data_IF_330564605284
#
_entry.id   IF_330564605284
#
_cell.length_a   1.000
_cell.length_b   1.000
_cell.length_c   1.000
_cell.angle_alpha   90.00
_cell.angle_beta   90.00
_cell.angle_gamma   90.00
#
_symmetry.space_group_name_H-M   'P 1'
#
loop_
_entity.id
_entity.type
_entity.pdbx_description
1 polymer ?
#
# COMPACT_ATOMS: atom_id res chain seq x y z
N UNK A 1 42.27 -16.79 26.91
CA UNK A 1 40.95 -17.84 25.28
C UNK A 1 40.06 -18.58 26.19
N UNK A 2 38.85 -17.63 26.39
CA UNK A 2 37.82 -18.70 27.23
C UNK A 2 37.09 -19.67 26.07
N UNK A 3 37.39 -21.29 25.76
CA UNK A 3 36.58 -22.05 25.04
C UNK A 3 35.31 -21.93 25.18
N UNK A 4 34.26 -21.24 24.30
CA UNK A 4 32.94 -21.46 24.26
C UNK A 4 32.63 -22.24 23.45
N UNK A 5 32.21 -23.32 24.69
CA UNK A 5 32.02 -25.13 24.20
C UNK A 5 30.47 -24.48 24.55
N UNK A 6 29.57 -23.90 23.64
CA UNK A 6 28.10 -23.52 23.54
C UNK A 6 27.63 -24.21 22.27
N UNK A 7 26.72 -25.13 22.29
CA UNK A 7 25.76 -25.76 21.51
C UNK A 7 25.76 -24.58 20.37
N UNK A 8 25.75 -24.69 19.21
CA UNK A 8 25.08 -23.51 18.18
C UNK A 8 23.73 -23.28 18.71
N UNK A 9 23.15 -22.12 18.35
CA UNK A 9 22.11 -21.32 18.69
C UNK A 9 21.22 -22.06 18.06
N UNK A 10 20.26 -22.61 17.99
CA UNK A 10 19.40 -23.39 17.04
C UNK A 10 17.74 -22.25 16.38
N UNK A 11 17.40 -22.18 15.54
CA UNK A 11 16.54 -21.55 14.84
C UNK A 11 15.67 -22.62 13.95
N UNK A 12 14.28 -23.15 14.69
CA UNK A 12 13.51 -23.88 14.20
C UNK A 12 12.51 -22.37 13.11
N UNK A 13 12.44 -22.87 12.05
CA UNK A 13 10.99 -22.20 11.22
C UNK A 13 10.13 -22.50 10.43
N UNK A 14 8.44 -21.92 11.66
CA UNK A 14 7.51 -22.57 10.91
C UNK A 14 6.71 -21.43 10.33
N UNK A 15 5.14 -21.93 11.49
CA UNK A 15 4.41 -20.41 11.20
C UNK A 15 5.09 -18.95 11.98
N UNK A 16 5.81 -19.83 12.59
CA UNK A 16 6.33 -18.45 13.50
C UNK A 16 8.43 -18.74 13.74
N UNK A 17 9.53 -18.07 14.12
CA UNK A 17 10.70 -18.90 14.76
C UNK A 17 10.78 -19.41 15.77
N UNK A 18 10.91 -20.04 16.07
CA UNK A 18 11.75 -20.66 17.35
C UNK A 18 13.20 -20.63 17.82
N UNK A 19 13.97 -20.01 18.81
CA UNK A 19 15.43 -19.52 18.73
C UNK A 19 15.31 -20.35 20.24
N UNK A 20 16.41 -21.39 20.01
CA UNK A 20 16.66 -21.35 21.22
C UNK A 20 18.17 -22.06 21.46
N UNK A 21 19.16 -22.37 22.65
CA UNK A 21 20.69 -22.24 22.85
C UNK A 21 20.97 -20.91 22.55
N UNK A 22 20.10 -19.89 22.93
CA UNK A 22 20.68 -18.71 22.65
C UNK A 22 20.99 -18.17 24.16
N UNK A 23 22.05 -17.02 23.99
CA UNK A 23 23.14 -16.58 24.76
C UNK A 23 21.99 -15.54 25.51
N UNK A 24 22.30 -15.60 26.24
CA UNK A 24 21.25 -14.54 27.06
C UNK A 24 21.45 -12.51 26.21
N UNK A 25 22.74 -12.51 25.86
CA UNK A 25 22.63 -11.25 24.85
C UNK A 25 22.04 -10.97 23.55
N UNK A 26 22.39 -12.45 22.58
CA UNK A 26 21.39 -12.48 21.58
C UNK A 26 19.90 -12.30 21.99
N UNK A 27 19.88 -12.86 22.40
CA UNK A 27 17.83 -12.91 23.15
C UNK A 27 17.71 -11.54 23.63
N UNK A 28 18.86 -10.66 24.12
CA UNK A 28 18.48 -9.53 24.70
C UNK A 28 18.43 -8.42 23.60
N UNK A 29 19.42 -8.45 22.30
CA UNK A 29 19.41 -8.00 21.21
C UNK A 29 18.30 -8.42 20.39
N UNK A 30 17.79 -9.46 20.16
CA UNK A 30 16.35 -9.83 19.30
C UNK A 30 15.29 -9.33 20.19
N UNK A 31 15.08 -9.41 21.29
CA UNK A 31 14.01 -8.76 22.02
C UNK A 31 14.25 -6.88 22.02
N UNK A 32 15.13 -6.74 21.98
CA UNK A 32 15.10 -5.18 21.71
C UNK A 32 14.57 -4.70 20.16
N UNK A 33 15.08 -5.35 19.09
CA UNK A 33 14.45 -5.20 17.86
C UNK A 33 13.10 -5.66 17.49
N UNK A 34 12.42 -6.01 18.82
CA UNK A 34 11.11 -6.96 18.34
C UNK A 34 10.52 -5.85 19.76
N UNK A 35 10.62 -5.08 20.18
CA UNK A 35 9.60 -3.91 20.89
C UNK A 35 9.92 -2.77 20.21
N UNK A 36 8.67 -2.12 19.99
CA UNK A 36 8.38 -1.46 19.44
C UNK A 36 7.66 -0.14 20.11
N UNK A 37 7.86 1.37 19.97
CA UNK A 37 7.03 2.00 20.77
C UNK A 37 6.01 1.97 20.25
N UNK A 38 5.04 2.31 20.69
CA UNK A 38 3.44 1.98 20.56
C UNK A 38 2.89 4.01 20.08
N UNK A 39 2.66 3.90 18.32
CA UNK A 39 2.28 4.91 18.28
C UNK A 39 0.80 5.53 18.35
N UNK A 40 -0.02 4.80 18.93
CA UNK A 40 -1.36 5.14 19.29
C UNK A 40 -1.16 5.79 20.94
N UNK A 41 -0.44 5.41 21.48
CA UNK A 41 0.14 5.80 22.92
C UNK A 41 0.75 6.98 22.83
N UNK A 42 2.19 7.02 22.16
CA UNK A 42 2.67 8.19 21.38
C UNK A 42 1.68 9.64 21.28
N UNK A 43 1.12 9.37 20.02
CA UNK A 43 -0.23 10.30 19.71
C UNK A 43 -1.09 10.71 21.05
N UNK A 44 -1.45 9.97 21.75
CA UNK A 44 -2.40 10.14 23.06
C UNK A 44 -1.84 11.10 23.81
N UNK A 45 -0.37 10.67 24.53
CA UNK A 45 0.90 11.50 25.03
C UNK A 45 0.86 12.95 24.36
N UNK A 46 1.19 13.33 22.75
CA UNK A 46 1.22 14.65 22.40
C UNK A 46 0.40 15.37 22.41
N UNK A 47 -1.07 14.74 22.30
CA UNK A 47 -2.76 15.73 22.13
C UNK A 47 -3.36 15.69 23.64
N UNK A 48 -2.56 15.15 24.87
CA UNK A 48 -3.36 15.11 25.98
C UNK A 48 -4.60 14.36 26.12
N UNK A 49 -4.45 13.32 25.08
CA UNK A 49 -5.93 12.66 25.02
C UNK A 49 -5.61 11.57 26.22
N UNK A 50 -6.91 11.24 27.28
CA UNK A 50 -6.74 10.24 27.61
C UNK A 50 -6.01 8.47 27.38
N UNK A 51 -5.48 8.31 28.46
CA UNK A 51 -4.64 7.29 28.22
C UNK A 51 -5.15 6.13 28.82
N UNK A 52 -6.12 5.27 28.80
CA UNK A 52 -6.65 3.82 29.01
C UNK A 52 -5.69 3.03 29.47
N UNK A 53 -6.16 2.27 30.59
CA UNK A 53 -5.35 1.12 31.51
C UNK A 53 -5.01 0.52 30.43
N UNK A 54 -5.13 0.22 29.24
CA UNK A 54 -4.53 -1.05 28.30
C UNK A 54 -4.18 -0.36 27.22
N UNK A 55 -4.21 0.49 26.95
CA UNK A 55 -3.40 1.04 26.04
C UNK A 55 -1.41 0.91 26.51
N UNK A 56 -0.44 0.18 26.10
CA UNK A 56 0.60 0.06 26.31
C UNK A 56 1.60 1.11 25.66
N UNK A 57 2.61 1.60 26.33
CA UNK A 57 3.92 2.56 26.16
C UNK A 57 4.80 1.66 24.56
N UNK A 58 4.70 0.40 25.29
CA UNK A 58 5.24 -0.17 23.86
C UNK A 58 4.71 -2.04 23.48
N UNK A 59 4.70 -1.97 22.44
CA UNK A 59 4.33 -3.39 21.82
C UNK A 59 5.17 -4.38 21.84
N UNK A 60 5.34 -6.07 22.04
CA UNK A 60 6.42 -6.88 22.00
C UNK A 60 5.93 -7.82 21.09
N UNK A 61 6.55 -8.03 20.28
CA UNK A 61 6.13 -9.00 18.92
C UNK A 61 7.06 -9.89 18.90
N UNK A 62 7.51 -10.68 20.02
CA UNK A 62 7.95 -12.11 20.51
C UNK A 62 7.44 -12.33 21.86
N UNK A 63 7.42 -13.66 22.54
CA UNK A 63 7.03 -14.22 23.71
C UNK A 63 8.48 -15.49 24.02
N UNK A 64 8.48 -15.73 25.20
CA UNK A 64 9.88 -16.55 26.22
C UNK A 64 8.75 -17.43 26.55
N UNK A 65 8.93 -18.52 26.09
CA UNK A 65 8.77 -19.86 26.63
C UNK A 65 9.38 -21.14 27.24
N UNK A 66 9.18 -21.61 28.24
CA UNK A 66 10.45 -22.60 28.66
C UNK A 66 11.79 -22.67 28.24
N UNK A 67 12.60 -20.99 28.26
CA UNK A 67 13.73 -20.91 27.84
C UNK A 67 14.04 -20.59 25.95
N UNK A 68 13.05 -20.68 25.35
CA UNK A 68 13.00 -20.51 24.19
C UNK A 68 12.43 -19.13 23.96
N UNK A 69 12.97 -18.52 22.54
CA UNK A 69 12.43 -17.20 22.26
C UNK A 69 11.53 -17.37 21.04
N UNK A 70 10.32 -17.46 20.61
CA UNK A 70 9.65 -17.12 20.11
C UNK A 70 9.10 -16.02 19.21
N UNK A 71 9.05 -15.23 17.79
CA UNK A 71 8.53 -14.52 16.68
C UNK A 71 8.85 -14.79 15.57
N UNK A 72 7.74 -13.65 15.21
CA UNK A 72 7.26 -13.84 13.70
C UNK A 72 8.66 -13.98 12.95
N UNK A 73 9.02 -15.05 11.61
CA UNK A 73 9.54 -15.49 10.69
C UNK A 73 9.90 -14.45 9.37
N UNK A 74 9.38 -13.04 9.56
CA UNK A 74 9.84 -12.71 8.72
C UNK A 74 10.76 -11.77 9.42
N UNK A 75 11.48 -11.85 10.19
CA UNK A 75 12.29 -11.63 11.50
C UNK A 75 13.80 -12.77 11.24
N UNK A 76 13.34 -13.52 11.01
CA UNK A 76 14.32 -14.61 10.27
C UNK A 76 15.54 -14.18 10.43
N UNK A 77 16.01 -14.04 8.83
CA UNK A 77 16.43 -13.17 8.29
C UNK A 77 17.68 -12.47 9.21
N UNK A 78 16.72 -11.00 10.25
CA UNK A 78 17.34 -10.60 10.75
C UNK A 78 18.03 -11.50 12.54
N UNK A 79 17.49 -12.25 12.91
CA UNK A 79 17.81 -12.92 13.57
C UNK A 79 18.99 -13.81 13.34
N UNK A 80 19.27 -14.30 12.15
CA UNK A 80 20.82 -14.98 11.86
C UNK A 80 21.78 -13.41 11.96
N UNK A 81 21.25 -12.69 10.77
CA UNK A 81 22.63 -11.89 11.38
C UNK A 81 22.93 -11.29 12.36
N UNK A 82 22.13 -11.34 13.69
CA UNK A 82 22.42 -10.54 14.80
C UNK A 82 23.01 -11.61 15.32
N UNK A 83 22.72 -12.98 15.30
CA UNK A 83 23.40 -14.92 16.19
C UNK A 83 24.93 -14.52 15.20
N UNK A 84 24.94 -13.94 14.03
CA UNK A 84 25.89 -13.93 13.45
C UNK A 84 27.09 -13.16 14.23
N UNK A 85 26.98 -11.80 14.50
CA UNK A 85 27.21 -10.89 14.80
C UNK A 85 27.67 -10.84 16.21
N UNK A 86 26.62 -11.27 17.34
CA UNK A 86 26.63 -11.33 18.63
C UNK A 86 27.72 -13.06 18.97
N UNK A 87 28.06 -13.85 18.22
CA UNK A 87 27.91 -14.96 18.69
C UNK A 87 29.19 -15.60 17.92
N UNK A 88 29.31 -14.88 16.59
CA UNK A 88 30.45 -14.89 15.62
C UNK A 88 29.96 -16.71 14.83
N UNK A 89 28.51 -17.20 15.29
CA UNK A 89 28.21 -18.36 14.86
C UNK A 89 26.89 -18.43 13.79
N UNK A 90 26.48 -19.52 12.84
CA UNK A 90 25.73 -19.14 12.13
C UNK A 90 24.42 -20.42 13.00
N UNK A 91 23.50 -19.66 13.15
CA UNK A 91 22.54 -20.71 13.72
C UNK A 91 22.37 -22.03 12.95
N UNK A 92 21.67 -23.04 13.93
CA UNK A 92 21.51 -24.24 12.71
C UNK A 92 19.78 -24.17 12.40
N UNK A 93 19.92 -24.05 11.77
CA UNK A 93 18.52 -23.92 10.71
C UNK A 93 17.64 -25.19 10.27
N UNK A 94 16.54 -25.35 11.46
CA UNK A 94 15.36 -26.41 11.06
C UNK A 94 14.15 -25.89 10.48
N UNK A 95 14.35 -26.00 9.00
CA UNK A 95 13.04 -25.44 7.98
C UNK A 95 11.64 -26.29 8.38
N UNK A 96 10.93 -25.96 9.18
CA UNK A 96 9.55 -26.63 8.73
C UNK A 96 8.05 -26.21 7.85
N UNK A 97 8.65 -24.99 7.54
CA UNK A 97 7.91 -24.98 6.85
C UNK A 97 7.11 -25.47 5.63
N UNK A 98 5.96 -25.50 5.63
CA UNK A 98 5.11 -26.28 4.29
C UNK A 98 5.13 -25.74 3.05
N UNK A 99 5.83 -26.55 2.00
CA UNK A 99 5.78 -26.68 1.08
C UNK A 99 4.65 -27.94 0.22
N UNK A 100 3.84 -27.25 -0.73
CA UNK A 100 2.72 -28.34 -1.28
C UNK A 100 3.66 -28.75 -2.53
N UNK A 101 2.56 -29.82 -3.10
CA UNK A 101 3.00 -30.43 -4.58
C UNK A 101 2.90 -29.08 -5.71
N UNK A 102 3.17 -29.58 -6.22
CA UNK A 102 3.67 -28.28 -7.67
C UNK A 102 2.34 -28.43 -8.12
N UNK A 103 1.95 -27.20 -8.96
CA UNK A 103 0.64 -27.15 -9.41
C UNK A 103 1.45 -26.63 -11.08
N UNK A 104 0.57 -27.18 -11.93
CA UNK A 104 0.91 -26.28 -13.62
C UNK A 104 0.31 -25.39 -13.45
N UNK A 105 1.43 -24.23 -14.00
CA UNK A 105 0.76 -22.80 -13.52
C UNK A 105 2.09 -22.18 -15.24
N UNK A 106 1.08 -21.79 -15.89
CA UNK A 106 1.95 -20.76 -16.86
C UNK A 106 1.50 -18.97 -17.40
N UNK A 107 2.74 -18.56 -17.14
CA UNK A 107 2.27 -17.21 -17.13
C UNK A 107 2.29 -16.69 -18.80
N UNK A 108 1.38 -16.03 -19.01
CA UNK A 108 1.04 -15.71 -20.67
C UNK A 108 1.27 -14.14 -20.79
N UNK A 109 2.34 -13.84 -20.53
CA UNK A 109 2.82 -12.59 -20.69
C UNK A 109 4.33 -11.50 -20.92
N UNK A 110 4.23 -10.53 -21.59
CA UNK A 110 5.49 -10.15 -21.22
C UNK A 110 5.92 -8.96 -20.22
N UNK A 111 6.89 -9.88 -19.93
CA UNK A 111 7.57 -8.44 -18.66
C UNK A 111 8.53 -7.53 -19.37
N UNK A 112 8.45 -6.46 -19.14
CA UNK A 112 9.64 -5.29 -18.99
C UNK A 112 10.88 -5.63 -18.44
N UNK A 113 11.81 -5.11 -19.01
CA UNK A 113 13.31 -5.65 -18.44
C UNK A 113 13.77 -5.07 -16.68
N UNK A 114 13.02 -4.62 -16.16
CA UNK A 114 12.76 -4.13 -14.64
C UNK A 114 11.62 -5.04 -14.06
N UNK A 115 10.83 -5.36 -14.49
CA UNK A 115 9.99 -6.38 -14.12
C UNK A 115 10.52 -7.93 -13.80
N UNK A 116 11.52 -8.25 -15.03
CA UNK A 116 11.93 -9.62 -15.21
C UNK A 116 13.30 -9.51 -13.94
N UNK A 117 13.81 -8.34 -13.58
CA UNK A 117 15.02 -7.95 -12.61
C UNK A 117 14.43 -8.41 -11.21
N UNK A 118 12.68 -7.64 -10.83
CA UNK A 118 12.11 -7.40 -9.99
C UNK A 118 11.76 -9.10 -9.62
N UNK A 119 10.91 -9.46 -10.62
CA UNK A 119 10.73 -11.19 -10.29
C UNK A 119 11.84 -12.12 -9.63
N UNK A 120 12.91 -11.63 -10.53
CA UNK A 120 14.36 -12.35 -10.24
C UNK A 120 14.37 -12.37 -8.79
N UNK A 121 15.10 -11.46 -8.50
CA UNK A 121 15.10 -10.67 -7.57
C UNK A 121 14.29 -11.64 -6.16
N UNK A 122 12.70 -11.37 -6.13
CA UNK A 122 11.73 -12.32 -5.37
C UNK A 122 12.19 -13.31 -5.04
N UNK A 123 12.12 -14.56 -6.47
CA UNK A 123 12.88 -15.93 -6.50
C UNK A 123 13.87 -16.01 -5.98
N UNK A 124 14.83 -15.17 -5.66
CA UNK A 124 16.08 -15.86 -4.94
C UNK A 124 15.67 -15.99 -3.24
N UNK A 125 14.75 -15.48 -3.02
CA UNK A 125 13.95 -15.73 -1.95
C UNK A 125 12.79 -16.43 -1.55
N UNK A 126 12.54 -16.55 -0.46
CA UNK A 126 11.45 -17.72 0.10
C UNK A 126 10.33 -16.39 0.60
N UNK A 127 10.98 -15.54 1.04
CA UNK A 127 10.04 -14.17 1.46
C UNK A 127 10.49 -13.04 1.71
N UNK A 128 9.44 -11.88 1.28
CA UNK A 128 10.23 -10.71 1.64
C UNK A 128 8.80 -9.32 1.13
N UNK A 129 9.50 -8.45 0.85
CA UNK A 129 9.14 -7.34 0.12
C UNK A 129 9.00 -6.65 -1.14
N UNK A 130 8.16 -6.51 -2.38
CA UNK A 130 8.62 -6.20 -3.43
C UNK A 130 7.80 -4.65 -3.12
N UNK A 131 8.85 -3.64 -3.06
CA UNK A 131 8.52 -2.04 -3.53
C UNK A 131 8.29 -1.76 -4.50
N UNK A 132 7.36 -0.89 -5.16
CA UNK A 132 7.26 -0.81 -6.24
C UNK A 132 5.94 0.44 -6.40
N UNK A 133 6.31 1.07 -7.63
CA UNK A 133 5.32 2.81 -8.17
C UNK A 133 3.93 1.94 -8.11
N UNK A 134 3.03 2.86 -8.16
CA UNK A 134 1.63 3.12 -8.79
C UNK A 134 2.22 2.71 -10.21
N UNK A 135 1.91 1.64 -10.95
CA UNK A 135 1.68 1.95 -12.47
C UNK A 135 2.58 0.91 -13.02
N UNK A 136 3.53 0.52 -11.93
CA UNK A 136 4.68 -0.70 -12.47
C UNK A 136 4.71 -1.87 -12.66
N UNK A 137 3.05 -2.27 -12.65
CA UNK A 137 2.81 -3.72 -12.89
C UNK A 137 3.00 -4.59 -11.63
N UNK A 138 3.22 -4.45 -10.26
CA UNK A 138 3.25 -4.96 -8.91
C UNK A 138 2.33 -6.76 -9.27
N UNK A 139 1.44 -6.20 -10.07
CA UNK A 139 0.01 -7.68 -10.24
C UNK A 139 0.70 -8.82 -11.09
N UNK A 140 1.56 -7.89 -12.44
CA UNK A 140 1.64 -9.06 -13.54
C UNK A 140 2.72 -9.73 -12.56
N UNK A 141 4.04 -8.57 -11.93
CA UNK A 141 4.75 -9.29 -11.57
C UNK A 141 4.83 -10.32 -10.47
N UNK A 142 4.01 -10.66 -9.93
CA UNK A 142 3.43 -11.14 -9.01
C UNK A 142 2.87 -12.66 -9.61
N UNK A 143 2.24 -12.68 -10.08
CA UNK A 143 1.37 -13.37 -11.05
C UNK A 143 2.71 -14.34 -12.03
N UNK A 144 4.22 -13.86 -12.39
CA UNK A 144 4.81 -14.05 -13.07
C UNK A 144 5.65 -15.12 -12.39
N UNK A 145 5.93 -14.14 -10.59
CA UNK A 145 5.91 -15.36 -9.60
C UNK A 145 5.69 -16.55 -9.32
N UNK A 146 4.44 -16.62 -8.91
CA UNK A 146 3.16 -17.83 -9.02
C UNK A 146 3.31 -18.30 -9.63
N UNK A 147 3.15 -18.23 -10.98
CA UNK A 147 3.25 -19.10 -11.91
C UNK A 147 5.05 -20.09 -11.74
N UNK A 148 6.42 -19.07 -11.96
CA UNK A 148 7.10 -19.80 -11.50
C UNK A 148 7.78 -20.49 -10.10
N UNK A 149 6.81 -20.46 -9.35
CA UNK A 149 6.67 -20.85 -8.37
C UNK A 149 5.86 -22.15 -8.07
N UNK A 150 5.39 -22.49 -8.64
CA UNK A 150 4.27 -23.78 -9.21
C UNK A 150 3.59 -24.00 -7.95
N UNK A 151 3.56 -23.31 -6.57
CA UNK A 151 2.77 -23.86 -5.48
C UNK A 151 1.30 -22.58 -5.39
N UNK A 152 0.39 -23.67 -4.89
CA UNK A 152 -0.72 -23.25 -4.54
C UNK A 152 -0.72 -21.89 -3.94
N UNK A 153 -1.71 -20.87 -4.51
CA UNK A 153 -1.34 -19.52 -3.70
C UNK A 153 -2.73 -19.11 -3.26
N UNK A 154 -2.21 -18.56 -2.09
CA UNK A 154 -3.43 -17.55 -1.80
C UNK A 154 -2.83 -16.07 -1.55
N UNK A 155 -4.08 -14.84 -2.33
CA UNK A 155 -3.78 -13.73 -2.46
C UNK A 155 -4.47 -13.19 -1.66
N UNK A 156 -4.17 -11.93 -0.37
CA UNK A 156 -4.76 -11.50 0.49
C UNK A 156 -5.17 -9.85 0.06
N UNK A 157 -6.28 -9.42 -0.42
CA UNK A 157 -6.40 -7.97 -0.55
C UNK A 157 -7.09 -6.98 0.64
N UNK A 158 -7.60 -6.09 0.52
CA UNK A 158 -8.34 -5.52 1.38
C UNK A 158 -9.82 -5.11 1.12
N UNK A 159 -9.58 -4.85 -0.10
CA UNK A 159 -11.20 -4.35 -0.70
C UNK A 159 -12.12 -5.51 -1.81
N UNK A 160 -13.16 -5.22 -1.92
CA UNK A 160 -13.78 -5.73 -2.67
C UNK A 160 -13.33 -5.42 -4.11
N UNK A 161 -12.89 -4.32 -4.91
CA UNK A 161 -12.24 -3.92 -6.06
C UNK A 161 -11.17 -4.54 -6.25
N UNK A 162 -9.96 -5.04 -5.76
CA UNK A 162 -8.48 -5.53 -5.80
C UNK A 162 -9.30 -7.01 -5.93
N UNK A 163 -10.60 -7.31 -4.80
CA UNK A 163 -10.66 -8.69 -5.06
C UNK A 163 -11.08 -9.29 -6.89
N UNK A 164 -11.65 -8.34 -7.55
CA UNK A 164 -12.17 -8.32 -8.82
C UNK A 164 -10.71 -8.42 -9.88
N UNK A 165 -10.16 -6.89 -9.49
CA UNK A 165 -8.77 -6.97 -10.30
C UNK A 165 -7.94 -8.17 -10.70
N UNK A 166 -7.68 -8.56 -9.32
CA UNK A 166 -6.72 -10.21 -9.13
C UNK A 166 -8.00 -10.97 -10.20
N UNK A 167 -9.02 -11.19 -9.86
CA UNK A 167 -9.49 -12.24 -10.89
C UNK A 167 -9.39 -12.15 -11.97
N UNK A 168 -9.63 -11.18 -12.31
CA UNK A 168 -9.80 -10.70 -14.06
C UNK A 168 -8.14 -10.84 -15.16
N UNK A 169 -6.98 -10.50 -13.70
CA UNK A 169 -5.40 -10.12 -13.81
C UNK A 169 -4.75 -11.68 -13.91
N UNK A 170 -5.58 -12.60 -12.78
CA UNK A 170 -5.06 -14.24 -13.05
C UNK A 170 -5.96 -15.10 -14.14
N UNK A 171 -6.87 -14.63 -14.54
CA UNK A 171 -7.94 -15.26 -15.85
C UNK A 171 -6.95 -14.61 -17.00
N UNK A 172 -6.41 -13.67 -17.44
CA UNK A 172 -5.74 -13.03 -18.10
C UNK A 172 -4.21 -13.33 -18.59
N UNK A 173 -3.54 -13.55 -17.57
CA UNK A 173 -2.13 -13.65 -17.46
C UNK A 173 -1.69 -15.61 -16.85
N UNK A 174 -2.92 -16.07 -16.19
CA UNK A 174 -2.23 -17.49 -15.62
C UNK A 174 -3.38 -18.08 -16.54
N UNK A 175 -4.46 -18.04 -17.34
CA UNK A 175 -5.17 -18.65 -18.16
C UNK A 175 -6.36 -19.25 -17.43
N UNK A 176 -6.69 -19.37 -16.57
CA UNK A 176 -7.18 -20.40 -15.40
C UNK A 176 -8.47 -19.16 -14.40
N UNK A 177 -9.47 -19.68 -13.86
CA UNK A 177 -10.37 -18.88 -12.69
C UNK A 177 -10.08 -19.13 -11.52
N UNK A 178 -9.94 -17.58 -11.14
CA UNK A 178 -9.28 -17.90 -9.49
C UNK A 178 -10.75 -18.38 -8.56
N UNK A 179 -9.98 -18.85 -7.29
CA UNK A 179 -11.14 -19.26 -6.38
C UNK A 179 -10.89 -17.60 -5.77
N UNK A 180 -12.35 -17.75 -5.00
CA UNK A 180 -12.88 -16.54 -3.84
C UNK A 180 -13.25 -16.63 -2.80
N UNK A 181 -12.83 -15.79 -1.86
CA UNK A 181 -13.16 -15.60 -0.66
C UNK A 181 -13.27 -14.47 0.11
N UNK A 182 -14.82 -13.64 -0.10
CA UNK A 182 -15.47 -12.56 -0.36
C UNK A 182 -16.42 -12.30 -0.60
N UNK A 183 -16.78 -11.18 -0.12
CA UNK A 183 -18.16 -10.36 -1.11
C UNK A 183 -19.02 -11.59 -1.25
N UNK A 184 -19.21 -12.51 -0.19
CA UNK A 184 -20.64 -13.11 -0.28
C UNK A 184 -20.03 -14.82 -0.44
N UNK A 185 -18.74 -14.87 -1.42
CA UNK A 185 -18.33 -16.15 -2.08
C UNK A 185 -17.56 -16.95 -1.50
N UNK A 186 -17.06 -17.81 -1.35
CA UNK A 186 -16.14 -18.79 -0.27
C UNK A 186 -15.92 -20.03 -1.64
N UNK A 187 -15.15 -20.27 -2.40
CA UNK A 187 -14.36 -21.20 -3.40
C UNK A 187 -13.13 -21.11 -3.11
N UNK A 188 -12.54 -22.37 -3.17
CA UNK A 188 -10.84 -22.56 -2.99
C UNK A 188 -10.64 -23.09 -4.40
N UNK A 189 -9.59 -22.31 -5.00
CA UNK A 189 -9.15 -23.15 -6.09
C UNK A 189 -7.41 -22.69 -6.02
N UNK A 190 -6.67 -23.66 -6.38
CA UNK A 190 -5.25 -23.30 -6.56
C UNK A 190 -4.73 -22.25 -6.36
N UNK A 191 -5.03 -20.77 -7.40
CA UNK A 191 -5.05 -19.58 -6.69
C UNK A 191 -6.14 -19.11 -6.85
N UNK A 192 -6.43 -18.27 -5.65
CA UNK A 192 -7.64 -17.81 -4.75
C UNK A 192 -6.97 -16.98 -4.34
N UNK A 193 -7.95 -15.80 -4.61
CA UNK A 193 -8.24 -14.02 -4.09
C UNK A 193 -8.62 -14.04 -2.63
N UNK A 194 -8.64 -13.73 -1.44
CA UNK A 194 -9.36 -13.62 -0.14
C UNK A 194 -9.46 -12.12 0.20
N UNK A 195 -10.38 -11.69 0.65
CA UNK A 195 -10.41 -10.20 1.23
C UNK A 195 -9.92 -10.96 2.86
N UNK A 196 -9.08 -10.06 3.39
CA UNK A 196 -8.60 -10.11 4.73
C UNK A 196 -9.63 -10.56 5.84
N UNK A 197 -10.29 -9.90 5.69
CA UNK A 197 -11.76 -9.54 6.60
C UNK A 197 -12.12 -11.32 7.01
N UNK A 198 -11.95 -12.01 5.43
CA UNK A 198 -13.12 -13.35 5.14
C UNK A 198 -11.71 -14.26 5.40
N UNK A 199 -10.69 -13.67 5.14
CA UNK A 199 -9.53 -14.34 5.22
C UNK A 199 -9.36 -15.02 6.83
N UNK A 200 -8.91 -13.87 7.66
CA UNK A 200 -9.31 -13.75 8.97
C UNK A 200 -10.51 -15.06 9.51
N UNK A 201 -11.53 -14.84 9.10
CA UNK A 201 -12.35 -15.70 9.48
C UNK A 201 -12.55 -17.04 9.34
N UNK A 202 -11.49 -17.39 8.69
CA UNK A 202 -11.76 -18.90 7.42
C UNK A 202 -10.01 -19.43 7.63
N UNK A 203 -8.98 -18.62 8.69
CA UNK A 203 -7.56 -19.34 8.91
C UNK A 203 -7.54 -21.01 8.89
N UNK A 204 -8.24 -21.31 9.76
CA UNK A 204 -8.61 -23.19 9.70
C UNK A 204 -8.97 -23.78 8.38
N UNK A 205 -9.77 -23.40 8.02
CA UNK A 205 -10.07 -23.82 6.14
C UNK A 205 -8.79 -23.21 5.35
N UNK A 206 -8.25 -21.96 5.86
CA UNK A 206 -7.43 -21.97 4.65
C UNK A 206 -5.86 -22.17 4.28
N UNK A 207 -5.27 -22.28 6.04
CA UNK A 207 -4.16 -22.76 5.91
C UNK A 207 -3.45 -23.77 5.52
N UNK A 208 -3.73 -24.61 5.50
CA UNK A 208 -3.13 -25.93 4.96
C UNK A 208 -3.25 -26.09 3.68
N UNK A 209 -3.88 -25.29 2.65
CA UNK A 209 -3.95 -25.42 1.15
C UNK A 209 -2.84 -24.96 0.32
N UNK A 210 -2.45 -23.33 0.36
CA UNK A 210 -1.77 -23.18 0.37
C UNK A 210 -0.01 -23.07 0.91
N UNK A 211 0.67 -23.52 -0.24
CA UNK A 211 2.21 -23.20 -0.06
C UNK A 211 2.99 -21.77 0.04
N UNK A 212 2.00 -21.20 -1.21
CA UNK A 212 2.56 -19.49 -1.06
C UNK A 212 1.39 -18.29 -0.50
N UNK A 213 1.60 -17.34 0.29
CA UNK A 213 0.95 -16.11 0.45
C UNK A 213 1.36 -15.05 -0.30
N UNK A 214 0.31 -14.46 -0.91
CA UNK A 214 0.57 -13.05 -1.57
C UNK A 214 0.01 -11.94 -0.71
N UNK A 215 0.74 -10.90 -0.11
CA UNK A 215 -0.45 -9.92 0.23
C UNK A 215 -0.30 -8.77 0.18
N UNK A 216 -1.49 -8.51 -0.96
CA UNK A 216 -1.19 -6.92 -1.74
C UNK A 216 -1.33 -5.94 -0.90
N UNK A 217 -0.93 -4.85 -1.09
CA UNK A 217 -1.21 -3.15 -0.51
C UNK A 217 -0.72 -3.47 1.17
N UNK A 218 0.30 -4.44 1.34
CA UNK A 218 0.70 -4.90 2.73
C UNK A 218 1.13 -3.84 3.59
N UNK A 219 1.16 -2.68 3.33
CA UNK A 219 1.17 -1.22 4.05
C UNK A 219 -0.30 -0.79 4.27
N UNK A 220 -1.37 -1.66 3.69
CA UNK A 220 -2.83 -1.10 3.96
C UNK A 220 -3.46 -1.75 5.00
N UNK A 221 -3.15 -2.87 5.23
CA UNK A 221 -3.91 -4.11 5.93
C UNK A 221 -3.92 -3.45 7.62
N UNK A 222 -4.51 -3.31 7.98
CA UNK A 222 -5.30 -3.22 9.47
C UNK A 222 -3.80 -3.93 10.08
N UNK A 223 -2.73 -3.08 11.37
CA UNK A 223 -2.06 -4.30 11.84
C UNK A 223 -2.54 -5.39 12.20
N UNK A 224 -3.35 -6.05 13.42
CA UNK A 224 -3.79 -6.52 13.82
C UNK A 224 -4.43 -7.85 13.17
N UNK A 225 -5.07 -8.05 12.17
CA UNK A 225 -6.04 -8.42 11.07
C UNK A 225 -4.75 -8.83 9.76
N UNK A 226 -3.54 -7.94 9.46
CA UNK A 226 -2.43 -8.08 8.79
C UNK A 226 -1.62 -9.35 9.79
N UNK A 227 -1.24 -9.31 10.98
CA UNK A 227 -0.34 -9.94 11.84
C UNK A 227 -1.13 -11.19 12.12
N UNK A 228 -2.36 -11.15 12.26
CA UNK A 228 -3.44 -12.85 12.69
C UNK A 228 -3.45 -13.77 10.99
N UNK A 229 -3.28 -12.73 10.05
CA UNK A 229 -3.56 -13.94 8.78
C UNK A 229 -2.42 -14.07 8.33
N UNK A 230 -1.13 -13.26 8.62
CA UNK A 230 0.28 -14.31 7.94
C UNK A 230 0.91 -14.81 9.02
N UNK A 231 0.49 -14.65 10.15
CA UNK A 231 1.03 -15.72 11.48
C UNK A 231 0.32 -17.29 11.41
N UNK A 232 -0.73 -17.42 10.59
CA UNK A 232 -1.39 -18.69 10.18
C UNK A 232 -1.24 -19.39 9.48
N UNK A 233 -0.33 -19.22 8.43
CA UNK A 233 0.33 -19.42 7.54
C UNK A 233 1.77 -20.35 7.45
N UNK A 234 2.33 -21.46 7.70
CA UNK A 234 3.21 -21.83 7.71
C UNK A 234 3.90 -22.59 6.55
N UNK A 235 3.48 -22.00 5.06
CA UNK A 235 3.95 -21.93 3.86
C UNK A 235 5.18 -21.54 3.62
N UNK A 236 5.81 -22.05 2.96
CA UNK A 236 7.73 -21.56 2.59
C UNK A 236 7.72 -20.46 2.02
N UNK A 237 6.49 -19.74 1.01
CA UNK A 237 6.80 -18.42 -0.04
C UNK A 237 5.73 -17.05 0.66
N UNK A 238 6.45 -16.14 0.88
CA UNK A 238 5.30 -14.97 1.25
C UNK A 238 5.95 -13.67 0.82
N UNK A 239 5.04 -13.21 -0.01
CA UNK A 239 5.60 -11.98 -0.84
C UNK A 239 4.52 -11.22 -0.70
N UNK A 240 4.75 -9.64 0.14
CA UNK A 240 4.21 -8.42 0.24
C UNK A 240 4.00 -7.53 -0.79
N UNK A 241 3.11 -7.00 -1.20
CA UNK A 241 3.64 -5.96 -2.34
C UNK A 241 2.98 -4.78 -2.39
N UNK A 242 3.65 -3.71 -2.29
CA UNK A 242 4.05 -2.28 -2.11
C UNK A 242 3.95 -1.39 -2.89
N UNK A 243 3.52 0.06 -2.89
CA UNK A 243 3.91 1.04 -3.57
C UNK A 243 4.69 1.32 -2.36
N UNK A 244 4.28 2.00 -1.06
CA UNK A 244 4.76 2.24 -0.04
C UNK A 244 5.11 1.89 1.24
N UNK A 245 5.87 0.34 1.08
CA UNK A 245 5.89 -0.81 2.22
C UNK A 245 6.28 -0.45 3.38
N UNK A 246 7.39 1.22 3.53
CA UNK A 246 8.05 1.75 4.55
C UNK A 246 7.74 2.70 4.85
N UNK A 247 6.10 2.99 4.75
CA UNK A 247 5.83 4.19 5.22
C UNK A 247 3.68 3.86 5.75
N UNK A 248 3.96 3.28 6.65
CA UNK A 248 2.19 2.92 7.36
C UNK A 248 1.92 4.70 7.98
N UNK A 249 0.96 4.74 7.57
CA UNK A 249 0.20 5.56 8.01
C UNK A 249 0.20 6.16 9.46
N UNK A 250 -0.05 4.36 10.18
CA UNK A 250 -0.18 4.17 11.29
C UNK A 250 0.92 4.00 12.29
N UNK A 251 1.88 4.68 11.67
CA UNK A 251 3.36 4.52 11.98
C UNK A 251 4.14 2.74 12.95
N UNK A 252 3.28 1.99 12.29
CA UNK A 252 3.64 0.59 12.40
C UNK A 252 4.34 -0.20 11.02
N UNK A 253 4.84 0.86 10.11
CA UNK A 253 5.79 0.50 9.41
C UNK A 253 6.92 -1.06 9.66
N UNK A 254 7.74 -1.07 10.64
CA UNK A 254 8.23 -2.11 11.42
C UNK A 254 7.91 -3.43 11.10
N UNK A 255 6.17 -3.61 11.42
CA UNK A 255 5.58 -4.80 11.18
C UNK A 255 5.61 -5.62 9.87
N UNK A 256 5.61 -4.59 9.39
CA UNK A 256 6.07 -5.20 7.34
C UNK A 256 7.28 -6.17 7.18
N UNK A 257 8.47 -5.32 7.87
CA UNK A 257 9.48 -6.14 8.27
C UNK A 257 9.32 -7.18 9.58
N UNK A 258 8.84 -7.29 9.99
CA UNK A 258 8.51 -8.43 11.35
C UNK A 258 8.03 -9.37 10.92
N UNK A 259 6.91 -9.42 9.99
CA UNK A 259 5.82 -10.39 9.74
C UNK A 259 6.50 -10.96 8.14
N UNK A 260 6.85 -9.75 7.31
CA UNK A 260 7.06 -10.44 5.72
C UNK A 260 8.46 -10.63 5.12
N UNK A 261 9.45 -10.00 6.10
CA UNK A 261 10.59 -9.93 5.98
C UNK A 261 11.50 -8.89 5.63
N UNK A 262 12.70 -8.76 4.67
CA UNK A 262 12.88 -7.70 4.65
C UNK A 262 12.10 -6.93 3.12
N UNK A 263 12.70 -5.65 2.53
CA UNK A 263 12.43 -5.55 1.46
C UNK A 263 13.72 -6.48 0.53
N UNK A 264 12.86 -7.17 -0.47
CA UNK A 264 13.96 -7.81 -1.46
C UNK A 264 14.27 -7.47 -2.87
N UNK A 265 13.47 -6.54 -3.23
CA UNK A 265 13.47 -5.66 -4.20
C UNK A 265 13.17 -4.01 -4.31
N UNK A 266 13.68 -3.41 -4.70
CA UNK A 266 12.61 -1.68 -4.97
C UNK A 266 12.64 -1.37 -6.02
N UNK A 267 11.63 -1.06 -7.03
CA UNK A 267 11.19 -0.32 -8.39
C UNK A 267 10.91 0.87 -8.51
N UNK A 268 12.17 1.64 -8.66
CA UNK A 268 12.59 3.16 -8.71
C UNK A 268 11.48 3.71 -9.47
N UNK A 269 11.53 5.22 -9.01
CA UNK A 269 10.40 6.22 -9.84
C UNK A 269 10.99 6.55 -11.38
N UNK A 270 11.85 6.72 -11.20
CA UNK A 270 13.24 6.98 -12.37
C UNK A 270 13.31 6.04 -13.17
N UNK A 271 12.94 4.67 -12.90
CA UNK A 271 12.93 3.59 -14.05
C UNK A 271 11.83 3.24 -14.53
N UNK A 272 10.76 3.88 -13.74
CA UNK A 272 9.47 3.28 -14.32
C UNK A 272 9.43 4.39 -15.88
N UNK A 273 9.86 5.63 -15.22
CA UNK A 273 9.84 6.94 -16.43
C UNK A 273 10.39 6.55 -17.39
N UNK A 274 11.56 6.49 -16.98
CA UNK A 274 12.73 5.67 -18.64
C UNK A 274 12.64 5.03 -18.95
N UNK A 275 11.47 3.87 -18.83
CA UNK A 275 10.99 2.63 -19.51
C UNK A 275 9.84 2.87 -20.28
N UNK A 276 9.39 4.11 -19.98
CA UNK A 276 7.93 4.47 -20.23
C UNK A 276 6.65 3.99 -19.82
N UNK A 277 6.90 3.15 -18.66
CA UNK A 277 6.03 2.44 -17.69
C UNK A 277 4.71 3.53 -17.53
N UNK A 278 5.86 4.82 -17.08
CA UNK A 278 4.84 5.66 -16.32
C UNK A 278 5.14 7.46 -17.11
N UNK A 279 3.59 8.25 -17.09
CA UNK A 279 4.54 9.44 -17.59
C UNK A 279 4.87 10.16 -16.25
N UNK A 280 5.85 11.01 -16.22
CA UNK A 280 6.28 11.84 -15.68
C UNK A 280 5.13 12.92 -14.92
N UNK A 281 5.27 12.71 -13.98
CA UNK A 281 4.34 14.35 -13.33
C UNK A 281 4.95 15.63 -13.20
N UNK A 282 4.08 16.32 -13.83
CA UNK A 282 4.71 17.93 -13.86
C UNK A 282 3.76 18.59 -12.83
N UNK A 283 4.17 19.11 -11.41
CA UNK A 283 3.94 19.69 -10.52
C UNK A 283 3.68 21.35 -10.61
N UNK A 284 2.44 22.32 -10.35
CA UNK A 284 2.12 23.72 -10.75
C UNK A 284 1.29 23.85 -9.12
N UNK A 285 2.37 24.27 -8.25
CA UNK A 285 2.18 24.79 -7.11
C UNK A 285 0.77 26.37 -7.66
N UNK A 286 -0.10 26.47 -7.16
CA UNK A 286 -0.89 27.86 -7.65
C UNK A 286 -0.91 28.29 -5.83
N UNK A 287 -0.22 29.39 -5.61
CA UNK A 287 -1.14 30.51 -4.41
C UNK A 287 -2.03 30.32 -4.25
N UNK A 288 -2.61 30.12 -2.95
CA UNK A 288 -3.92 30.91 -2.46
C UNK A 288 -4.47 32.35 -1.68
N UNK A 289 -5.18 33.18 -1.54
CA UNK A 289 -5.34 33.75 -0.57
C UNK A 289 -5.99 33.63 0.97
N UNK A 290 -6.17 31.99 1.39
CA UNK A 290 -6.96 31.64 2.00
C UNK A 290 -6.03 32.37 3.38
N UNK A 291 -6.88 32.40 4.10
CA UNK A 291 -6.04 32.91 5.91
C UNK A 291 -7.26 32.31 6.47
N UNK A 292 -6.63 31.22 7.69
CA UNK A 292 -7.35 30.99 8.82
C UNK A 292 -6.39 31.07 10.38
N UNK A 293 -7.68 31.73 11.40
CA UNK A 293 -6.90 31.58 12.72
C UNK A 293 -6.45 30.17 13.31
N UNK A 294 -5.53 29.18 12.91
CA UNK A 294 -5.63 27.94 12.88
C UNK A 294 -4.75 27.55 14.58
N UNK A 295 -5.43 27.25 15.41
CA UNK A 295 -4.92 27.00 16.38
C UNK A 295 -5.14 25.19 17.07
N UNK A 296 -4.49 24.74 16.11
CA UNK A 296 -4.14 23.19 16.53
C UNK A 296 -4.96 21.83 15.87
N UNK A 297 -6.11 22.87 16.16
CA UNK A 297 -7.34 22.00 15.32
C UNK A 297 -7.48 21.57 13.79
N UNK A 298 -6.96 20.54 13.41
CA UNK A 298 -6.48 20.61 11.88
C UNK A 298 -8.33 20.01 11.14
N UNK A 299 -9.18 19.54 11.80
CA UNK A 299 -10.22 18.92 10.87
C UNK A 299 -10.77 20.33 11.11
N UNK A 300 -11.03 21.27 11.91
CA UNK A 300 -11.74 23.13 11.51
C UNK A 300 -11.12 23.16 10.18
N UNK A 301 -10.02 23.66 10.72
CA UNK A 301 -9.11 23.97 9.69
C UNK A 301 -9.31 23.51 7.97
N UNK A 302 -9.23 21.80 8.05
CA UNK A 302 -9.79 21.44 6.64
C UNK A 302 -11.04 21.95 5.99
N UNK A 303 -12.26 22.09 7.53
CA UNK A 303 -13.63 22.23 7.58
C UNK A 303 -13.69 23.65 6.71
N UNK A 304 -12.95 24.93 7.17
CA UNK A 304 -12.81 26.12 6.96
C UNK A 304 -12.55 26.57 5.19
N UNK A 305 -11.51 25.78 5.42
CA UNK A 305 -10.99 25.66 3.80
C UNK A 305 -11.60 25.21 2.60
N UNK A 306 -12.18 24.20 2.54
CA UNK A 306 -13.22 23.35 2.01
C UNK A 306 -14.45 24.16 1.78
N UNK A 307 -15.09 25.08 2.85
CA UNK A 307 -15.84 26.07 2.30
C UNK A 307 -15.55 27.73 2.22
N UNK A 308 -14.60 27.77 2.28
CA UNK A 308 -13.87 28.86 1.12
C UNK A 308 -14.21 29.62 0.20
N UNK A 309 -14.97 30.18 -0.35
CA UNK A 309 -15.73 30.45 -1.68
C UNK A 309 -14.67 30.94 -2.06
N UNK A 310 -13.95 32.16 -1.79
CA UNK A 310 -12.95 32.93 -2.68
C UNK A 310 -11.95 31.77 -3.19
N UNK A 311 -11.37 30.65 -2.68
CA UNK A 311 -10.67 29.78 -2.89
C UNK A 311 -10.79 28.70 -4.10
N UNK A 312 -12.32 28.31 -3.38
CA UNK A 312 -13.26 27.63 -4.64
C UNK A 312 -13.58 28.20 -5.71
N UNK A 313 -13.91 29.28 -6.02
CA UNK A 313 -13.61 30.06 -7.15
C UNK A 313 -12.57 30.22 -7.89
N UNK A 314 -10.97 30.09 -6.86
CA UNK A 314 -10.11 29.81 -7.69
C UNK A 314 -9.92 28.80 -8.28
N UNK A 315 -10.06 27.57 -7.70
CA UNK A 315 -9.77 25.74 -8.08
C UNK A 315 -10.87 26.47 -9.72
N UNK A 316 -12.78 26.75 -9.15
CA UNK A 316 -13.24 26.10 -10.59
C UNK A 316 -12.47 27.22 -11.82
N UNK A 317 -12.21 28.35 -11.78
CA UNK A 317 -11.35 29.35 -12.68
C UNK A 317 -10.72 28.49 -13.51
N UNK A 318 -9.36 27.94 -12.34
CA UNK A 318 -8.41 27.36 -13.31
C UNK A 318 -8.76 25.98 -13.93
N UNK A 319 -9.73 25.07 -13.30
CA UNK A 319 -10.27 23.94 -14.32
C UNK A 319 -10.97 24.45 -15.23
N UNK A 320 -11.87 25.92 -15.80
CA UNK A 320 -12.43 26.56 -17.07
C UNK A 320 -11.63 27.01 -17.89
N UNK A 321 -10.71 27.61 -17.54
CA UNK A 321 -9.28 27.63 -18.00
C UNK A 321 -8.53 27.11 -18.69
N UNK A 322 -8.30 25.69 -18.02
CA UNK A 322 -8.02 24.44 -18.62
C UNK A 322 -9.17 24.04 -19.57
N UNK A 323 -10.34 23.63 -19.35
CA UNK A 323 -10.59 23.28 -20.92
C UNK A 323 -11.11 24.01 -21.60
N UNK A 324 -11.01 25.41 -21.68
CA UNK A 324 -10.61 26.09 -22.73
C UNK A 324 -9.18 26.38 -23.55
N UNK A 325 -8.22 25.45 -23.22
CA UNK A 325 -6.89 25.50 -23.65
C UNK A 325 -6.68 23.95 -24.23
N UNK A 326 -7.77 23.51 -25.02
CA UNK A 326 -7.88 22.42 -25.83
C UNK A 326 -6.97 21.12 -24.76
N UNK A 327 -7.94 20.82 -23.89
CA UNK A 327 -7.41 20.30 -22.57
C UNK A 327 -7.63 18.65 -23.25
N UNK A 328 -6.39 17.60 -22.81
CA UNK A 328 -6.73 16.14 -23.59
C UNK A 328 -6.97 15.59 -21.99
N UNK A 329 -8.03 14.48 -22.35
CA UNK A 329 -8.61 13.31 -21.20
C UNK A 329 -8.73 14.19 -20.30
N UNK A 330 -9.04 13.38 -19.28
CA UNK A 330 -9.86 13.68 -18.23
C UNK A 330 -9.05 14.66 -16.61
N UNK A 331 -9.76 15.47 -16.60
CA UNK A 331 -9.21 16.46 -15.42
C UNK A 331 -10.22 15.70 -13.88
N UNK A 332 -9.04 15.11 -13.30
CA UNK A 332 -9.71 14.47 -11.70
C UNK A 332 -9.46 15.63 -10.98
N UNK A 333 -10.53 15.88 -10.12
CA UNK A 333 -10.54 16.92 -8.84
C UNK A 333 -10.73 15.95 -7.67
N UNK A 334 -10.26 15.53 -6.42
CA UNK A 334 -9.59 15.46 -5.34
C UNK A 334 -9.89 16.47 -4.23
N UNK A 335 -10.55 16.02 -3.06
CA UNK A 335 -11.36 16.20 -2.02
C UNK A 335 -11.25 15.66 -0.59
N UNK A 336 -10.59 15.67 0.60
CA UNK A 336 -10.78 15.13 1.54
C UNK A 336 -12.36 14.92 1.90
N UNK A 337 -12.80 15.98 1.78
CA UNK A 337 -14.83 15.86 1.74
C UNK A 337 -15.52 15.65 1.12
N UNK A 338 -16.77 15.05 1.23
CA UNK A 338 -18.13 15.06 0.31
C UNK A 338 -18.65 16.24 -0.07
N UNK A 339 -18.68 17.24 1.20
CA UNK A 339 -19.04 18.26 0.99
C UNK A 339 -18.90 19.28 0.21
N UNK A 340 -16.98 19.37 0.35
CA UNK A 340 -16.11 20.25 -0.66
C UNK A 340 -16.59 19.93 -2.09
N UNK A 341 -16.68 18.14 -2.24
CA UNK A 341 -16.63 17.89 -3.78
C UNK A 341 -17.92 18.39 -4.12
N UNK A 342 -18.94 18.53 -3.53
CA UNK A 342 -20.43 18.57 -4.33
C UNK A 342 -20.50 20.40 -4.28
N UNK A 343 -19.82 21.40 -3.48
CA UNK A 343 -19.72 22.52 -3.49
C UNK A 343 -18.77 22.99 -4.64
N UNK A 344 -17.99 22.12 -5.04
CA UNK A 344 -16.90 22.72 -6.46
C UNK A 344 -17.84 22.23 -7.50
N UNK A 345 -19.02 21.18 -7.32
CA UNK A 345 -19.29 20.78 -8.86
C UNK A 345 -20.86 21.57 -8.88
N UNK A 346 -21.01 22.17 -8.00
CA UNK A 346 -22.43 23.47 -8.13
C UNK A 346 -21.69 24.68 -8.93
N UNK A 347 -20.59 24.89 -8.04
CA UNK A 347 -19.58 26.02 -8.59
C UNK A 347 -19.21 25.78 -10.39
N UNK A 348 -19.16 24.67 -10.86
CA UNK A 348 -18.78 24.39 -11.89
C UNK A 348 -20.08 24.21 -12.87
N UNK A 349 -20.99 23.50 -12.51
CA UNK A 349 -22.56 23.61 -12.83
C UNK A 349 -22.90 25.26 -13.62
N UNK A 350 -22.98 25.91 -12.94
CA UNK A 350 -23.03 27.43 -12.26
C UNK A 350 -21.91 28.29 -13.58
N UNK A 351 -20.87 27.83 -14.51
CA UNK A 351 -20.39 27.87 -15.28
C UNK A 351 -20.55 26.68 -16.61
N UNK A 352 -21.36 26.48 -16.73
CA UNK A 352 -21.91 25.52 -17.17
C UNK A 352 -21.11 23.85 -17.48
N UNK A 353 -20.42 23.98 -16.50
CA UNK A 353 -19.47 22.51 -16.37
C UNK A 353 -20.45 21.37 -15.95
N UNK A 354 -20.04 20.12 -16.33
CA UNK A 354 -20.73 19.36 -15.99
C UNK A 354 -19.39 18.25 -14.96
N UNK A 355 -19.58 18.03 -13.90
CA UNK A 355 -18.78 17.75 -13.21
C UNK A 355 -19.23 16.65 -12.23
N UNK A 356 -19.71 15.36 -12.50
CA UNK A 356 -19.76 14.34 -11.86
C UNK A 356 -19.37 13.99 -10.60
N UNK A 357 -19.61 13.73 -9.42
CA UNK A 357 -18.99 13.45 -7.88
C UNK A 357 -18.82 11.83 -7.05
N UNK A 358 -18.09 11.53 -7.20
CA UNK A 358 -17.42 10.13 -7.26
C UNK A 358 -17.32 10.03 -5.50
N UNK A 359 -18.04 9.32 -4.44
CA UNK A 359 -17.85 8.71 -3.18
C UNK A 359 -17.58 7.79 -3.22
N UNK A 360 -17.14 7.52 -1.60
CA UNK A 360 -17.92 6.53 -1.14
C UNK A 360 -19.37 5.81 -0.75
N UNK A 361 -20.03 7.01 -1.03
CA UNK A 361 -21.29 6.41 -1.07
C UNK A 361 -21.81 6.32 -1.73
N UNK A 362 -21.06 6.71 -3.61
CA UNK A 362 -22.01 6.47 -4.80
C UNK A 362 -22.03 4.59 -4.80
N UNK A 363 -23.64 4.28 -4.69
CA UNK A 363 -23.90 3.03 -5.79
C UNK A 363 -22.61 1.90 -6.55
N UNK A 364 -22.13 1.11 -6.36
CA UNK A 364 -21.53 0.47 -7.52
C UNK A 364 -21.89 0.38 -8.76
N UNK A 365 -23.11 0.32 -9.35
CA UNK A 365 -23.09 0.50 -10.55
C UNK A 365 -23.26 1.86 -11.33
N UNK A 366 -23.93 2.67 -10.25
CA UNK A 366 -23.14 4.40 -10.62
C UNK A 366 -21.26 4.30 -11.01
N UNK A 367 -20.94 3.81 -10.09
CA UNK A 367 -19.34 3.64 -10.17
C UNK A 367 -19.00 3.13 -11.37
N UNK A 368 -19.79 2.11 -11.76
CA UNK A 368 -19.24 1.51 -13.41
C UNK A 368 -19.64 2.63 -14.10
N UNK A 369 -20.66 2.83 -14.39
CA UNK A 369 -20.87 3.83 -15.54
C UNK A 369 -20.08 5.00 -15.34
N UNK A 370 -19.83 5.35 -14.35
CA UNK A 370 -18.78 7.22 -14.14
C UNK A 370 -17.74 6.61 -14.81
N UNK A 371 -17.00 5.38 -14.76
CA UNK A 371 -15.55 4.40 -14.79
C UNK A 371 -15.77 4.55 -16.23
N UNK A 372 -16.67 4.00 -16.82
CA UNK A 372 -17.14 3.49 -18.67
C UNK A 372 -16.86 5.07 -19.06
N UNK A 373 -17.59 6.25 -18.86
CA UNK A 373 -17.73 7.56 -19.24
C UNK A 373 -16.30 8.13 -19.04
N UNK A 374 -15.85 8.08 -18.09
CA UNK A 374 -14.59 8.60 -18.04
C UNK A 374 -13.38 7.98 -19.00
N UNK A 375 -13.61 6.83 -19.23
CA UNK A 375 -12.84 6.12 -20.12
C UNK A 375 -13.37 6.27 -21.55
N UNK A 376 -14.42 5.97 -21.92
CA UNK A 376 -14.67 6.41 -23.51
C UNK A 376 -14.91 7.92 -23.32
N UNK A 377 -13.95 9.07 -23.24
CA UNK A 377 -14.46 10.62 -23.00
C UNK A 377 -15.43 11.03 -22.53
N UNK A 378 -16.25 10.71 -22.24
CA UNK A 378 -17.90 11.23 -22.08
C UNK A 378 -17.72 12.48 -20.65
N UNK A 379 -16.70 12.06 -19.99
CA UNK A 379 -16.65 12.61 -18.53
C UNK A 379 -15.27 13.48 -18.79
N UNK A 380 -15.38 14.80 -19.14
CA UNK A 380 -14.05 15.30 -19.21
C UNK A 380 -13.73 16.23 -17.94
N UNK A 381 -14.44 16.36 -16.71
CA UNK A 381 -14.05 16.75 -15.22
C UNK A 381 -15.26 15.83 -14.57
N UNK A 382 -14.37 15.13 -13.03
CA UNK A 382 -14.44 14.19 -12.14
C UNK A 382 -14.07 14.81 -10.83
N UNK A 383 -15.07 14.78 -10.38
CA UNK A 383 -14.75 15.40 -8.93
C UNK A 383 -15.04 13.84 -7.56
N UNK A 384 -13.66 13.79 -7.38
CA UNK A 384 -13.95 12.57 -6.32
C UNK A 384 -13.38 12.46 -4.81
N UNK A 385 -13.39 11.62 -3.77
CA UNK A 385 -13.02 12.01 -2.77
C UNK A 385 -11.49 11.06 -2.95
N UNK A 386 -10.74 11.80 -2.16
CA UNK A 386 -9.17 11.02 -2.03
C UNK A 386 -8.92 9.92 -1.80
N UNK A 387 -10.01 9.04 -1.17
CA UNK A 387 -9.89 7.93 -0.24
C UNK A 387 -10.41 6.73 -1.61
N UNK A 388 -11.61 7.02 -2.70
CA UNK A 388 -12.07 6.14 -3.42
C UNK A 388 -11.27 6.40 -4.50
N UNK A 389 -10.28 7.14 -4.30
CA UNK A 389 -9.68 7.30 -5.87
C UNK A 389 -8.27 6.83 -5.55
N UNK A 390 -7.55 6.48 -4.45
CA UNK A 390 -6.76 5.46 -4.00
C UNK A 390 -6.91 4.16 -4.25
N UNK A 391 -8.45 3.77 -4.21
CA UNK A 391 -9.12 2.21 -3.89
C UNK A 391 -9.61 1.89 -5.28
N UNK A 392 -8.05 1.30 -6.29
CA UNK A 392 -8.92 0.63 -7.49
C UNK A 392 -9.42 1.00 -8.50
N UNK A 393 -9.58 2.61 -8.16
CA UNK A 393 -9.83 3.63 -9.68
C UNK A 393 -8.73 3.39 -10.46
N UNK A 394 -9.16 2.81 -12.10
CA UNK A 394 -8.49 2.95 -13.46
C UNK A 394 -8.68 3.06 -14.12
N UNK A 395 -8.26 4.29 -14.75
CA UNK A 395 -8.87 4.90 -16.08
C UNK A 395 -7.45 5.66 -16.55
N UNK A 396 -7.40 5.00 -17.86
CA UNK A 396 -5.78 6.15 -18.41
C UNK A 396 -6.11 6.98 -19.11
N UNK A 397 -7.37 7.66 -19.48
CA UNK A 397 -7.80 8.95 -19.69
C UNK A 397 -7.11 10.39 -18.72
N UNK A 398 -7.02 10.03 -17.63
CA UNK A 398 -7.20 11.21 -16.58
C UNK A 398 -5.87 11.46 -16.86
N UNK A 399 -5.58 13.06 -17.00
CA UNK A 399 -4.16 13.71 -17.56
C UNK A 399 -3.64 14.75 -16.35
N UNK A 400 -4.84 15.27 -15.53
CA UNK A 400 -4.79 16.44 -14.82
C UNK A 400 -5.45 16.29 -13.45
N UNK A 401 -4.45 16.06 -12.42
CA UNK A 401 -5.10 16.01 -11.03
C UNK A 401 -4.93 17.24 -10.43
N UNK A 402 -6.23 17.85 -9.89
CA UNK A 402 -6.34 19.00 -9.10
C UNK A 402 -6.40 18.36 -7.54
N UNK A 403 -5.33 18.90 -6.57
CA UNK A 403 -5.47 18.78 -5.04
C UNK A 403 -6.21 19.80 -4.13
N UNK A 404 -7.12 19.84 -4.66
CA UNK A 404 -8.31 20.73 -4.01
C UNK A 404 -8.35 20.73 -2.48
N UNK A 405 -8.08 20.00 -1.71
CA UNK A 405 -7.31 19.77 -0.30
C UNK A 405 -6.51 19.00 -0.29
N UNK A 406 -5.05 19.29 1.21
CA UNK A 406 -3.84 18.85 1.15
C UNK A 406 -4.06 17.50 1.47
N UNK A 407 -3.26 16.83 0.66
CA UNK A 407 -2.71 15.23 0.99
C UNK A 407 -1.51 15.15 2.07
N UNK A 408 -1.78 14.69 3.37
CA UNK A 408 -0.15 14.75 4.05
C UNK A 408 0.39 13.63 3.70
N UNK A 409 -0.10 12.58 3.18
CA UNK A 409 0.61 11.31 3.46
C UNK A 409 1.01 11.01 1.73
N UNK A 410 2.30 10.96 1.82
CA UNK A 410 2.99 10.75 0.85
C UNK A 410 3.01 9.13 0.22
N UNK A 411 2.38 8.50 0.80
CA UNK A 411 2.02 7.17 -0.01
C UNK A 411 0.47 7.51 -0.47
N UNK A 412 -0.19 7.61 -0.40
CA UNK A 412 -1.48 8.02 -0.43
C UNK A 412 -1.61 9.10 -2.03
N UNK A 413 -0.69 10.52 -1.75
CA UNK A 413 -0.78 11.21 -3.06
C UNK A 413 0.07 10.56 -4.07
N UNK A 414 0.87 9.65 -3.84
CA UNK A 414 1.74 8.77 -4.91
C UNK A 414 0.52 7.83 -5.44
N UNK A 415 -0.10 7.15 -4.91
CA UNK A 415 -1.72 6.41 -4.92
C UNK A 415 -2.03 7.60 -5.99
N UNK A 416 -2.74 8.76 -5.33
CA UNK A 416 -3.68 8.96 -6.57
C UNK A 416 -2.80 9.95 -7.55
N UNK A 417 -1.41 10.55 -7.68
CA UNK A 417 -0.77 10.44 -8.65
C UNK A 417 -0.58 9.61 -9.75
N UNK A 418 -0.24 8.29 -9.23
CA UNK A 418 0.10 6.82 -10.07
C UNK A 418 -1.53 6.72 -11.05
N UNK A 419 -2.34 7.42 -10.84
CA UNK A 419 -3.81 7.20 -11.29
C UNK A 419 -3.50 7.97 -12.76
N UNK A 420 -3.25 9.38 -12.54
CA UNK A 420 -2.81 10.52 -13.90
C UNK A 420 -1.49 9.81 -14.33
N UNK A 421 -0.34 8.91 -14.03
CA UNK A 421 0.76 8.60 -14.30
C UNK A 421 0.63 7.50 -15.86
N UNK A 422 -0.34 6.87 -16.07
CA UNK A 422 -0.91 5.81 -17.28
C UNK A 422 -0.26 6.39 -18.37
N UNK A 423 0.52 5.71 -19.23
CA UNK A 423 0.83 6.67 -20.45
C UNK A 423 -0.23 6.11 -21.55
N UNK A 424 -0.50 7.63 -22.43
CA UNK A 424 -1.16 7.58 -23.65
C UNK A 424 -0.29 8.03 -24.15
N UNK A 425 -0.90 7.98 -25.32
CA UNK A 425 0.10 8.89 -26.77
C UNK A 425 -0.48 10.52 -26.43
N UNK A 426 0.56 11.21 -26.76
CA UNK A 426 0.48 12.43 -26.44
C UNK A 426 0.49 13.28 -25.00
N UNK A 427 0.08 12.41 -24.14
CA UNK A 427 -0.27 12.47 -22.33
C UNK A 427 0.94 13.27 -21.92
N UNK A 428 0.68 14.23 -21.26
CA UNK A 428 1.05 14.94 -19.98
C UNK A 428 0.46 14.90 -18.77
N UNK A 429 1.32 14.20 -17.70
CA UNK A 429 0.52 14.18 -16.60
C UNK A 429 0.91 15.03 -15.72
N UNK A 430 0.14 16.20 -15.62
CA UNK A 430 -0.84 17.31 -14.57
C UNK A 430 -0.62 17.32 -13.44
N UNK A 431 -0.47 17.55 -12.36
CA UNK A 431 -0.62 18.04 -11.19
C UNK A 431 -0.80 19.75 -10.40
N UNK A 432 -1.89 19.99 -9.71
CA UNK A 432 -2.19 21.43 -9.70
C UNK A 432 -2.37 21.27 -8.25
N UNK A 433 -1.31 21.62 -7.80
CA UNK A 433 -1.44 22.05 -5.98
C UNK A 433 -2.07 23.24 -5.47
N UNK A 434 -3.18 23.54 -4.78
CA UNK A 434 -3.13 24.81 -4.01
C UNK A 434 -2.60 25.20 -2.77
N UNK A 435 -1.69 26.09 -2.63
CA UNK A 435 -0.65 26.31 -1.58
C UNK A 435 -1.11 27.73 -1.17
N UNK A 436 -1.90 27.42 0.37
CA UNK A 436 -2.38 27.90 1.82
C UNK A 436 -1.23 28.30 2.08
N UNK A 437 -0.67 29.78 1.79
CA UNK A 437 0.52 30.23 2.12
C UNK A 437 0.48 31.07 3.85
N UNK A 438 -0.28 31.31 4.04
CA UNK A 438 -0.78 32.26 5.33
C UNK A 438 -0.85 31.60 6.67
N UNK A 439 -0.57 29.86 6.25
CA UNK A 439 -0.63 29.12 7.47
C UNK A 439 0.54 27.92 7.42
N UNK A 440 0.80 28.01 8.15
CA UNK A 440 2.39 27.98 8.49
C UNK A 440 2.47 25.90 8.22
N UNK A 441 0.98 25.49 8.67
CA UNK A 441 0.78 24.14 8.39
C UNK A 441 1.07 23.76 7.32
N UNK A 442 0.04 24.11 6.57
CA UNK A 442 -0.25 23.95 5.22
C UNK A 442 0.96 24.37 4.17
N UNK A 443 1.43 25.35 4.60
CA UNK A 443 3.12 25.71 4.08
C UNK A 443 3.85 25.09 3.64
N UNK A 444 4.23 24.25 5.21
CA UNK A 444 5.01 22.58 5.56
C UNK A 444 4.60 21.67 4.52
N UNK A 445 2.93 21.53 4.56
CA UNK A 445 2.41 20.38 3.50
C UNK A 445 2.74 20.62 2.32
N UNK A 446 2.64 21.48 1.87
CA UNK A 446 2.62 21.51 0.39
C UNK A 446 4.55 21.84 0.03
N UNK A 447 5.13 22.02 1.27
CA UNK A 447 6.66 22.04 0.55
C UNK A 447 7.08 20.26 0.15
N UNK A 448 6.36 19.64 1.53
CA UNK A 448 6.53 18.21 1.86
C UNK A 448 6.19 17.24 0.19
N UNK A 449 4.75 18.02 -0.33
CA UNK A 449 4.41 17.34 -1.26
C UNK A 449 5.37 17.78 -2.67
N UNK A 450 5.77 19.12 -2.81
CA UNK A 450 6.47 19.17 -3.64
C UNK A 450 7.88 18.50 -3.63
N UNK A 451 8.61 18.15 -2.69
CA UNK A 451 9.85 17.12 -2.26
C UNK A 451 9.55 15.57 -2.65
N UNK A 452 8.10 15.17 -2.99
CA UNK A 452 8.00 13.90 -3.60
C UNK A 452 8.13 14.09 -5.04
N UNK A 453 7.43 15.33 -5.69
CA UNK A 453 7.65 15.51 -6.88
C UNK A 453 8.88 15.73 -7.95
N UNK A 454 9.87 16.01 -6.61
CA UNK A 454 11.49 16.28 -6.94
C UNK A 454 12.04 15.28 -7.36
N UNK A 455 11.62 13.97 -6.60
CA UNK A 455 12.16 12.68 -6.77
C UNK A 455 11.82 11.44 -8.43
N UNK A 456 11.14 12.57 -8.87
CA UNK A 456 10.28 12.19 -10.06
C UNK A 456 11.76 12.16 -10.93
#
# INVERSE_FOLDING_TARGET
>A
MTEKNGQPPHLAIDRECCLSHAPPELRAAIRAELTIDNPKYQAARQFGRWIGKKLMPRLFFFREESGQLFFPRGFGNQAVRLCRRITGLTPVIDDRRQRLPEIELSFHGLLRPYQEEAVAAVLAHSFGVLEAGTGSGKTIMALAVIARRQQPTLIVVHSKELMRQWQQRIAQFLGMEAGLAGDGIFEIRPVTVAIVNTAKKRLNTLSDHFGQLVVDECHRVPATLFTDVVSAFACTFMLGLSATAFRREDGMTRLIHIYMGDRVHGVDNRMLAASGAVVRPVLHQRPTGFSYGYRGEYAKLIKALAENLPRNRLIVDDIASLLHQEHQGTILVVSDRVAHCRILAELLAGQGVSAPVLTGQSPPEERMEIVEDVQSGRIIVLIATVQLIGEGFDCPNLSTLILATPIKFEGRLLQVVGRIMRPAEGKEARVIDYVDQAIPALRRSAAARKAVFAAW
#
